data_IF_320352901759
#
_entry.id   IF_320352901759
#
_cell.length_a   1.000
_cell.length_b   1.000
_cell.length_c   1.000
_cell.angle_alpha   90.00
_cell.angle_beta   90.00
_cell.angle_gamma   90.00
#
_symmetry.space_group_name_H-M   'P 1'
#
loop_
_entity.id
_entity.type
_entity.pdbx_description
1 polymer ?
#
# COMPACT_ATOMS: atom_id res chain seq x y z
N UNK A 1 -0.83 0.74 9.31
CA UNK A 1 0.04 1.45 8.26
C UNK A 1 -0.43 2.76 8.17
N UNK A 2 0.44 3.92 7.79
CA UNK A 2 0.03 5.22 7.76
C UNK A 2 0.21 5.50 6.75
N UNK A 3 -0.51 6.09 6.17
CA UNK A 3 -0.80 6.34 4.64
C UNK A 3 -1.20 8.31 4.32
N UNK A 4 0.45 8.88 3.68
CA UNK A 4 0.28 10.56 3.60
C UNK A 4 0.81 10.45 2.63
N UNK A 5 -0.26 11.51 1.75
CA UNK A 5 0.60 12.18 0.24
C UNK A 5 -0.47 12.66 -0.39
N UNK A 6 -0.35 12.33 -1.57
CA UNK A 6 -1.35 13.15 -2.60
C UNK A 6 -1.21 12.83 -4.38
N UNK A 7 -2.22 13.03 -4.91
CA UNK A 7 -2.18 13.26 -6.40
C UNK A 7 -2.36 14.45 -7.01
N UNK A 8 -2.27 14.79 -8.02
CA UNK A 8 -2.26 16.27 -8.95
C UNK A 8 -2.65 15.47 -9.99
N UNK A 9 -4.01 16.01 -10.76
CA UNK A 9 -4.08 15.48 -12.20
C UNK A 9 -3.55 16.31 -12.99
N UNK A 10 -2.55 16.38 -13.88
CA UNK A 10 -2.12 17.53 -14.87
C UNK A 10 -2.88 17.79 -15.91
N UNK A 11 -3.65 17.57 -16.22
CA UNK A 11 -4.97 17.98 -17.12
C UNK A 11 -6.17 18.72 -16.24
N UNK A 12 -6.65 18.06 -15.38
CA UNK A 12 -7.52 19.17 -14.52
C UNK A 12 -7.07 19.97 -13.91
N UNK A 13 -6.11 20.04 -13.05
CA UNK A 13 -5.22 20.47 -11.88
C UNK A 13 -5.93 19.97 -10.52
N UNK A 14 -7.00 18.77 -10.66
CA UNK A 14 -7.51 18.28 -9.69
C UNK A 14 -6.40 17.92 -8.87
N UNK A 15 -6.76 18.07 -7.45
CA UNK A 15 -5.93 17.72 -6.18
C UNK A 15 -6.39 16.97 -5.18
N UNK A 16 -5.73 15.67 -4.78
CA UNK A 16 -6.67 14.94 -4.08
C UNK A 16 -5.39 14.43 -2.87
N UNK A 17 -5.78 14.78 -1.74
CA UNK A 17 -4.93 14.47 -0.63
C UNK A 17 -5.12 13.27 0.11
N UNK A 18 -4.32 12.38 0.94
CA UNK A 18 -4.56 11.59 1.62
C UNK A 18 -3.67 11.88 3.06
N UNK A 19 -4.14 11.24 4.19
CA UNK A 19 -3.92 11.31 5.31
C UNK A 19 -5.08 10.22 5.89
N UNK A 20 -4.40 9.16 6.09
CA UNK A 20 -5.29 7.96 6.79
C UNK A 20 -4.32 6.84 7.52
N UNK A 21 -5.06 6.33 7.95
CA UNK A 21 -4.52 4.78 8.87
C UNK A 21 -5.15 3.91 8.08
N UNK A 22 -4.37 2.38 7.78
CA UNK A 22 -4.91 1.40 6.96
C UNK A 22 -4.52 0.14 7.44
N UNK A 23 -5.60 -0.28 8.08
CA UNK A 23 -4.83 -2.12 8.03
C UNK A 23 -5.14 -2.57 7.20
N UNK A 24 -3.47 -3.20 7.04
CA UNK A 24 -3.36 -4.03 5.68
C UNK A 24 -3.13 -5.31 6.23
N UNK A 25 -3.74 -6.36 5.30
CA UNK A 25 -3.54 -7.33 5.31
C UNK A 25 -2.77 -8.14 3.79
N UNK A 26 -1.62 -8.99 3.79
CA UNK A 26 -0.90 -9.13 2.52
C UNK A 26 -0.23 -10.48 2.46
N UNK A 27 -1.11 -10.75 1.45
CA UNK A 27 -0.61 -12.44 0.92
C UNK A 27 0.28 -12.83 -0.38
N UNK A 28 1.35 -12.99 -0.38
CA UNK A 28 1.92 -12.78 -1.83
C UNK A 28 1.37 -14.26 -2.53
N UNK A 29 1.80 -15.25 -1.68
CA UNK A 29 1.82 -16.45 -2.39
C UNK A 29 0.41 -16.43 -3.20
N UNK A 30 -0.93 -16.13 -2.45
CA UNK A 30 -2.41 -15.78 -3.07
C UNK A 30 -2.08 -14.81 -3.98
N UNK A 31 -1.63 -14.55 -3.88
CA UNK A 31 -1.44 -12.99 -4.99
C UNK A 31 -2.52 -11.94 -4.42
N UNK A 32 -2.85 -11.66 -2.99
CA UNK A 32 -3.73 -10.67 -2.72
C UNK A 32 -3.65 -10.02 -1.50
N UNK A 33 -4.37 -8.94 -1.28
CA UNK A 33 -4.07 -7.41 -0.77
C UNK A 33 -5.45 -7.84 0.18
N UNK A 34 -5.87 -7.31 1.17
CA UNK A 34 -6.90 -5.98 1.60
C UNK A 34 -6.40 -5.01 2.63
N UNK A 35 -7.02 -4.20 2.20
CA UNK A 35 -7.06 -2.67 3.23
C UNK A 35 -8.18 -2.51 4.26
N UNK A 36 -8.11 -2.50 5.02
CA UNK A 36 -9.40 -1.60 5.71
C UNK A 36 -9.21 -0.53 6.30
N UNK A 37 -9.79 0.58 5.93
CA UNK A 37 -9.62 2.20 6.09
C UNK A 37 -11.08 2.58 7.04
N UNK A 38 -10.68 3.50 8.27
CA UNK A 38 -12.31 4.08 8.90
C UNK A 38 -12.12 5.39 8.09
N UNK A 39 -13.29 5.50 7.20
CA UNK A 39 -13.16 6.78 6.46
C UNK A 39 -14.83 7.80 7.42
N UNK A 40 -14.24 8.75 7.84
CA UNK A 40 -15.08 9.73 8.19
C UNK A 40 -15.49 10.82 7.47
N UNK A 41 -17.02 11.26 6.88
CA UNK A 41 -17.47 11.97 6.00
C UNK A 41 -18.28 13.34 7.04
N UNK A 42 -18.35 14.16 6.19
CA UNK A 42 -18.74 15.66 6.78
C UNK A 42 -20.03 15.18 7.71
N UNK A 43 -20.51 15.70 8.55
CA UNK A 43 -21.51 14.94 9.10
C UNK A 43 -21.24 14.09 10.15
N UNK A 44 -19.95 13.62 10.54
CA UNK A 44 -19.33 12.63 11.72
C UNK A 44 -19.94 10.76 10.88
N UNK A 45 -20.74 10.47 9.90
CA UNK A 45 -20.96 9.44 9.51
C UNK A 45 -19.38 9.18 9.34
N UNK A 46 -19.36 8.18 10.29
CA UNK A 46 -18.16 6.77 10.05
C UNK A 46 -18.53 5.64 9.22
N UNK A 47 -17.48 5.04 8.72
CA UNK A 47 -18.00 3.50 8.17
C UNK A 47 -16.52 3.00 7.90
N UNK A 48 -16.09 1.37 7.78
CA UNK A 48 -15.48 0.68 7.20
C UNK A 48 -15.03 0.80 6.30
N UNK A 49 -14.21 1.43 4.91
CA UNK A 49 -14.18 1.19 3.50
C UNK A 49 -13.46 -0.54 3.34
N UNK A 50 -13.48 -1.14 2.62
CA UNK A 50 -12.19 -2.41 2.64
C UNK A 50 -12.33 -2.45 1.49
N UNK A 51 -11.08 -2.46 0.51
CA UNK A 51 -10.35 -2.83 -0.53
C UNK A 51 -10.02 -4.48 -0.16
N UNK A 52 -10.73 -5.06 -1.38
CA UNK A 52 -9.48 -6.48 -1.35
C UNK A 52 -9.51 -6.57 -3.00
N UNK A 53 -7.95 -6.32 -3.41
CA UNK A 53 -7.34 -6.50 -4.64
C UNK A 53 -6.78 -8.21 -4.67
N UNK A 54 -7.50 -8.78 -5.58
CA UNK A 54 -6.75 -10.14 -6.65
C UNK A 54 -6.24 -9.94 -7.53
N UNK A 55 -4.62 -9.69 -7.84
CA UNK A 55 -3.82 -9.80 -8.75
C UNK A 55 -3.66 -11.18 -9.60
N UNK A 56 -3.95 -12.53 -9.24
CA UNK A 56 -4.72 -13.40 -9.97
C UNK A 56 -5.41 -12.76 -11.26
N UNK A 57 -6.53 -12.59 -10.77
CA UNK A 57 -7.85 -12.12 -11.35
C UNK A 57 -7.86 -11.05 -12.30
N UNK A 58 -7.16 -10.31 -11.99
CA UNK A 58 -6.61 -8.53 -11.80
C UNK A 58 -8.14 -7.73 -11.39
N UNK A 59 -8.44 -8.33 -10.31
CA UNK A 59 -9.70 -7.62 -9.90
C UNK A 59 -9.46 -6.14 -8.19
N UNK A 60 -10.10 -5.48 -8.58
CA UNK A 60 -10.46 -4.62 -6.88
C UNK A 60 -12.00 -5.12 -6.68
N UNK A 61 -11.74 -5.33 -5.68
CA UNK A 61 -13.36 -5.38 -5.06
C UNK A 61 -13.22 -4.38 -3.73
N UNK A 62 -14.10 -3.17 -4.31
CA UNK A 62 -14.29 -1.55 -3.01
C UNK A 62 -15.77 -2.10 -2.26
N UNK A 63 -15.62 -2.33 -1.02
CA UNK A 63 -16.82 -2.12 -0.24
C UNK A 63 -17.09 -1.22 1.03
N UNK A 64 -18.40 -0.33 0.82
CA UNK A 64 -18.45 0.53 1.80
C UNK A 64 -20.04 0.35 1.86
N UNK A 65 -20.36 0.63 3.27
CA UNK A 65 -21.62 0.43 3.31
C UNK A 65 -22.46 -0.62 3.04
N UNK A 66 -21.95 -1.31 3.40
CA UNK A 66 -22.40 -3.11 2.68
C UNK A 66 -22.80 -2.93 1.17
N UNK A 67 -22.47 -1.87 0.20
CA UNK A 67 -22.48 -1.73 -1.12
C UNK A 67 -21.00 -2.16 -1.73
N UNK A 68 -21.02 -3.01 -2.62
CA UNK A 68 -19.80 -3.28 -3.63
C UNK A 68 -19.67 -2.75 -4.81
N UNK A 69 -18.39 -2.25 -5.37
CA UNK A 69 -17.87 -2.01 -6.81
C UNK A 69 -16.71 -2.89 -6.64
N UNK A 70 -16.16 -3.32 -8.40
CA UNK A 70 -15.35 -3.86 -8.67
C UNK A 70 -14.73 -3.24 -9.69
N UNK A 71 -13.42 -3.33 -9.55
CA UNK A 71 -12.44 -2.29 -10.48
C UNK A 71 -11.82 -3.54 -11.38
N UNK A 72 -11.51 -2.99 -12.50
CA UNK A 72 -10.26 -4.12 -13.37
C UNK A 72 -8.63 -3.38 -12.66
N UNK A 73 -7.90 -4.22 -12.31
CA UNK A 73 -6.82 -3.80 -11.87
C UNK A 73 -5.74 -3.70 -12.83
N UNK A 74 -5.36 -2.69 -13.16
CA UNK A 74 -4.06 -2.97 -14.45
C UNK A 74 -2.58 -3.12 -14.00
N UNK A 75 -1.90 -2.90 -12.61
CA UNK A 75 -1.10 -2.77 -12.26
C UNK A 75 -0.80 -4.27 -11.53
N UNK A 76 0.60 -5.03 -12.15
CA UNK A 76 1.05 -5.72 -11.46
C UNK A 76 1.26 -5.92 -9.51
N UNK A 77 1.25 -7.01 -9.14
CA UNK A 77 1.70 -7.04 -7.47
C UNK A 77 2.94 -7.13 -7.56
N UNK A 78 3.21 -6.09 -6.12
CA UNK A 78 5.11 -5.44 -6.01
C UNK A 78 5.41 -6.85 -5.47
N UNK A 79 7.06 -7.03 -5.75
CA UNK A 79 7.68 -7.89 -5.37
C UNK A 79 7.80 -7.98 -4.06
N UNK A 80 7.79 -8.90 -2.99
CA UNK A 80 7.36 -9.18 -1.78
C UNK A 80 9.10 -8.39 -1.36
N UNK A 81 10.23 -9.15 -1.84
CA UNK A 81 11.58 -8.53 -1.74
C UNK A 81 12.18 -7.50 -2.62
N UNK A 82 13.16 -6.42 -1.84
CA UNK A 82 13.66 -5.44 -2.59
C UNK A 82 14.50 -6.21 -4.13
N UNK A 83 13.67 -5.15 -5.36
CA UNK A 83 14.60 -5.92 -6.49
C UNK A 83 15.66 -6.04 -6.29
N UNK A 84 16.21 -7.07 -7.37
CA UNK A 84 17.42 -7.12 -7.52
C UNK A 84 18.63 -5.88 -8.59
N UNK A 85 18.07 -5.07 -9.03
CA UNK A 85 18.44 -3.76 -9.37
C UNK A 85 18.23 -2.80 -8.84
N UNK A 86 17.81 -3.26 -7.49
CA UNK A 86 17.41 -1.84 -6.51
C UNK A 86 18.90 -1.54 -6.34
N UNK A 87 19.26 0.11 -6.13
CA UNK A 87 20.22 0.68 -5.56
C UNK A 87 19.70 1.29 -3.94
N UNK A 88 21.16 0.42 -3.10
CA UNK A 88 21.35 0.80 -1.64
C UNK A 88 21.68 2.22 -1.51
N UNK A 89 20.68 3.11 -0.91
CA UNK A 89 21.15 5.12 -0.80
C UNK A 89 21.34 5.45 0.53
N UNK A 90 21.04 4.16 1.47
CA UNK A 90 21.71 4.39 2.93
C UNK A 90 21.32 3.16 3.99
N UNK A 91 22.30 3.21 5.19
CA UNK A 91 22.23 2.29 6.13
C UNK A 91 22.01 3.42 7.22
N UNK A 92 20.84 3.28 8.07
CA UNK A 92 20.61 4.29 9.71
C UNK A 92 20.28 2.93 10.38
N UNK A 93 19.96 3.63 11.84
CA UNK A 93 19.56 3.43 12.79
C UNK A 93 18.05 4.54 13.15
N UNK A 94 16.97 3.63 13.43
CA UNK A 94 16.11 4.65 13.61
C UNK A 94 15.89 4.16 15.58
N UNK A 95 15.80 5.34 16.43
CA UNK A 95 15.66 4.68 17.72
C UNK A 95 16.64 5.56 18.33
N UNK A 96 17.31 5.82 19.71
CA UNK A 96 18.04 5.57 20.87
C UNK A 96 19.05 4.70 20.00
N UNK A 97 20.66 4.90 21.08
CA UNK A 97 21.42 3.31 20.61
C UNK A 97 21.36 2.81 21.10
N UNK A 98 21.19 2.42 22.30
CA UNK A 98 20.61 1.19 23.47
C UNK A 98 19.36 0.69 22.82
N UNK A 99 19.04 1.49 22.04
CA UNK A 99 17.14 0.76 21.64
C UNK A 99 17.46 0.80 20.11
N UNK A 100 17.53 0.59 19.35
CA UNK A 100 17.63 1.04 18.01
C UNK A 100 17.14 0.04 16.76
N UNK A 101 16.51 0.51 15.73
CA UNK A 101 16.14 -0.30 14.57
C UNK A 101 17.09 -0.22 13.76
N UNK A 102 17.97 -1.12 13.21
CA UNK A 102 18.70 -0.83 12.15
C UNK A 102 18.18 -0.95 10.72
N UNK A 103 18.21 -0.23 9.62
CA UNK A 103 17.26 -0.27 8.60
C UNK A 103 18.59 0.12 6.92
N UNK A 104 17.78 -0.76 6.47
CA UNK A 104 18.65 -0.44 4.79
C UNK A 104 17.66 0.53 3.51
N UNK A 105 17.66 1.62 3.16
CA UNK A 105 17.24 2.35 2.65
C UNK A 105 17.27 2.17 0.77
N UNK A 106 16.81 1.43 0.40
CA UNK A 106 16.44 1.15 -0.86
C UNK A 106 15.84 2.14 -1.91
N UNK A 107 16.59 2.25 -3.22
CA UNK A 107 15.93 3.25 -4.43
C UNK A 107 15.66 2.13 -5.49
N UNK A 108 14.38 2.28 -6.21
CA UNK A 108 14.08 1.72 -7.50
C UNK A 108 13.02 1.68 -8.43
N UNK A 109 12.88 1.65 -9.68
CA UNK A 109 11.78 2.04 -10.37
C UNK A 109 10.60 1.12 -10.59
N UNK A 110 9.26 0.90 -10.89
CA UNK A 110 8.43 0.12 -10.54
C UNK A 110 8.47 -0.25 -12.19
N UNK A 111 8.78 -0.95 -12.52
CA UNK A 111 8.43 -1.68 -13.95
C UNK A 111 7.63 -0.93 -14.98
N UNK A 112 7.79 -0.85 -16.22
CA UNK A 112 6.32 -0.07 -17.17
C UNK A 112 5.88 1.44 -16.81
N UNK A 113 6.41 1.98 -15.53
CA UNK A 113 5.55 3.07 -14.84
C UNK A 113 7.08 3.83 -14.73
N UNK A 114 6.80 5.31 -14.76
CA UNK A 114 7.33 5.95 -14.20
C UNK A 114 7.66 6.59 -12.74
N UNK A 115 7.20 6.03 -11.71
CA UNK A 115 6.77 5.59 -10.07
C UNK A 115 8.57 5.17 -9.91
N UNK A 116 8.67 6.08 -9.01
CA UNK A 116 10.28 5.84 -8.04
C UNK A 116 9.99 5.59 -7.00
N UNK A 117 10.18 4.52 -6.65
CA UNK A 117 10.18 3.72 -5.04
C UNK A 117 11.67 3.82 -4.31
N UNK A 118 11.51 4.61 -2.87
CA UNK A 118 12.24 4.54 -1.66
C UNK A 118 11.88 3.92 -1.06
N UNK A 119 11.95 2.17 -0.49
CA UNK A 119 11.95 1.77 0.65
C UNK A 119 12.91 1.61 1.53
N UNK A 120 12.27 1.33 3.34
CA UNK A 120 13.57 1.14 4.24
C UNK A 120 12.71 -0.30 4.76
N UNK A 121 14.04 -0.66 5.24
CA UNK A 121 13.39 -2.58 5.51
C UNK A 121 14.20 -2.40 6.47
N UNK A 122 14.26 -3.34 7.81
CA UNK A 122 15.03 -3.51 8.42
C UNK A 122 15.70 -4.97 8.25
N UNK A 123 17.22 -4.77 8.81
CA UNK A 123 18.28 -5.84 8.95
C UNK A 123 18.69 -6.86 10.30
N UNK A 124 18.62 -7.58 9.63
CA UNK A 124 18.55 -8.97 8.81
C UNK A 124 17.28 -9.31 8.35
N UNK A 125 16.28 -9.15 8.40
CA UNK A 125 14.51 -9.41 8.17
C UNK A 125 13.89 -8.96 6.78
N UNK A 126 14.92 -7.71 7.20
CA UNK A 126 13.25 -7.38 5.70
C UNK A 126 12.08 -6.93 6.13
N UNK A 127 12.07 -6.20 7.40
CA UNK A 127 10.84 -6.30 7.39
C UNK A 127 10.38 -4.53 7.09
N UNK A 128 9.22 -4.43 5.93
CA UNK A 128 9.18 -3.12 5.36
C UNK A 128 8.82 -1.80 7.15
N UNK A 129 9.59 -1.05 6.49
CA UNK A 129 9.71 0.40 7.71
C UNK A 129 8.65 1.36 7.57
N UNK A 130 8.93 1.66 5.97
CA UNK A 130 8.64 2.53 5.45
C UNK A 130 9.06 2.88 3.83
N UNK A 131 8.03 3.18 2.87
CA UNK A 131 8.12 3.61 1.14
C UNK A 131 7.45 5.08 0.93
N UNK A 132 8.05 5.27 0.46
CA UNK A 132 7.82 6.44 -0.31
C UNK A 132 8.01 6.15 -2.21
N UNK A 133 6.83 6.12 -2.79
CA UNK A 133 6.15 6.01 -4.21
C UNK A 133 6.16 7.75 -4.70
N UNK A 134 6.43 8.05 -5.41
CA UNK A 134 6.50 9.17 -6.10
C UNK A 134 7.26 9.59 -7.61
N UNK A 135 6.34 10.47 -8.70
CA UNK A 135 6.14 9.96 -9.82
C UNK A 135 5.39 10.28 -10.71
N UNK A 136 4.81 9.66 -11.80
CA UNK A 136 3.63 9.99 -12.88
C UNK A 136 3.19 9.32 -13.33
N UNK A 137 1.93 9.26 -12.88
CA UNK A 137 1.23 7.30 -13.05
C UNK A 137 -0.53 8.17 -13.68
N UNK A 138 -1.16 7.51 -14.65
CA UNK A 138 -2.05 7.76 -15.43
C UNK A 138 -2.27 9.36 -15.49
N UNK A 139 -1.80 9.91 -15.82
CA UNK A 139 -1.56 10.96 -15.95
C UNK A 139 -1.70 12.14 -15.11
N UNK A 140 -1.15 11.65 -13.79
CA UNK A 140 -1.18 12.43 -13.01
C UNK A 140 0.00 12.51 -12.24
N UNK A 141 0.39 13.55 -11.88
CA UNK A 141 1.87 13.13 -10.41
C UNK A 141 1.22 13.10 -8.81
N UNK A 142 1.57 11.71 -8.54
CA UNK A 142 1.79 11.67 -7.36
C UNK A 142 2.98 11.23 -6.65
N UNK A 143 2.83 11.60 -4.97
CA UNK A 143 3.71 11.13 -3.97
C UNK A 143 3.05 11.05 -2.87
N UNK A 144 3.45 9.70 -2.82
CA UNK A 144 2.68 9.05 -1.33
C UNK A 144 3.79 8.43 -0.49
N UNK A 145 3.58 8.69 0.63
CA UNK A 145 4.21 8.27 1.94
C UNK A 145 3.87 7.24 3.02
N UNK A 146 4.31 5.47 2.96
CA UNK A 146 3.49 4.83 3.72
C UNK A 146 4.70 3.86 4.67
N UNK A 147 4.03 4.34 6.29
CA UNK A 147 5.15 3.77 7.63
C UNK A 147 3.80 2.83 7.92
N UNK A 148 4.82 1.72 8.11
CA UNK A 148 4.81 0.50 8.12
C UNK A 148 4.95 0.14 9.76
N UNK A 149 3.89 -0.58 10.94
CA UNK A 149 3.78 -0.79 12.06
C UNK A 149 3.08 -2.07 12.66
N UNK A 150 3.58 -2.51 13.63
CA UNK A 150 2.08 -4.11 14.72
C UNK A 150 2.44 -4.70 13.08
N UNK A 151 3.39 -5.30 12.43
CA UNK A 151 3.33 -6.42 11.70
C UNK A 151 3.38 -7.27 12.18
N UNK A 152 2.76 -8.38 11.95
CA UNK A 152 2.95 -9.31 12.47
C UNK A 152 2.23 -10.65 11.37
N UNK A 153 3.61 -11.95 11.72
CA UNK A 153 3.37 -12.99 10.76
C UNK A 153 2.13 -14.03 11.34
N UNK A 154 0.76 -14.00 11.81
CA UNK A 154 -0.33 -14.90 11.74
C UNK A 154 -1.15 -15.09 11.17
N UNK A 155 -1.33 -16.81 10.91
CA UNK A 155 -2.25 -17.18 9.56
C UNK A 155 -3.53 -16.01 10.72
N UNK A 156 -4.19 -15.10 9.45
CA UNK A 156 -5.50 -14.25 9.61
C UNK A 156 -6.36 -15.64 9.05
N UNK A 157 -7.96 -15.39 9.54
CA UNK A 157 -8.88 -16.22 9.15
C UNK A 157 -8.69 -16.38 7.59
N UNK A 158 -9.16 -17.24 6.99
CA UNK A 158 -8.80 -17.59 5.22
C UNK A 158 -10.65 -16.22 4.71
N UNK A 159 -11.42 -15.80 5.68
CA UNK A 159 -12.61 -15.42 5.15
C UNK A 159 -11.93 -13.96 5.44
N UNK A 160 -10.93 -13.25 5.67
CA UNK A 160 -10.42 -11.51 5.80
C UNK A 160 -10.22 -11.75 4.04
N UNK A 161 -9.09 -12.57 3.68
CA UNK A 161 -9.74 -12.24 1.64
C UNK A 161 -10.52 -12.82 0.88
N UNK A 162 -11.61 -13.40 1.75
CA UNK A 162 -12.55 -13.63 0.65
C UNK A 162 -13.69 -13.20 -0.17
N UNK A 163 -13.67 -13.18 -1.33
CA UNK A 163 -14.14 -12.61 -2.23
C UNK A 163 -15.69 -12.36 -1.48
N UNK A 164 -16.24 -11.12 -1.79
CA UNK A 164 -18.04 -10.77 -1.12
C UNK A 164 -18.48 -11.13 -2.19
N UNK A 165 -19.69 -12.94 -1.34
CA UNK A 165 -20.35 -13.02 -2.61
C UNK A 165 -21.19 -12.29 -3.40
N UNK A 166 -21.51 -11.43 -2.93
CA UNK A 166 -22.44 -10.08 -3.77
C UNK A 166 -21.89 -9.28 -4.59
N UNK A 167 -20.62 -9.56 -4.81
CA UNK A 167 -19.45 -8.57 -5.66
C UNK A 167 -19.33 -9.30 -7.05
N UNK A 168 -20.01 -10.21 -6.85
CA UNK A 168 -19.66 -11.46 -8.21
C UNK A 168 -20.49 -11.02 -9.33
N UNK A 169 -19.96 -9.86 -10.15
CA UNK A 169 -20.34 -9.08 -11.50
C UNK A 169 -19.08 -9.21 -12.35
#
# INVERSE_FOLDING_TARGET
>A
MDVTGGMINLQTNHKEFYDRRVHLYFDYHRRMTRTDTIVTLSGNMTFTHTEIVDYHHGKSYKIDLGRCSVEQLTVPIQDQCIPKDAQLIAQRSIGPPDNNLEVQIWKYVIPSTNMTVVRSVTTPDCWPVSQIEYGTFEGGYTAMSYTTADISIHPYSESVMTRPKHCQW
#
